data_IF_512981368379
#
_entry.id   IF_512981368379
#
_cell.length_a   1.000
_cell.length_b   1.000
_cell.length_c   1.000
_cell.angle_alpha   90.00
_cell.angle_beta   90.00
_cell.angle_gamma   90.00
#
_symmetry.space_group_name_H-M   'P 1'
#
loop_
_entity.id
_entity.type
_entity.pdbx_description
1 polymer ?
#
# COMPACT_ATOMS: atom_id res chain seq x y z
N UNK A 1 1.48 32.14 4.25
CA UNK A 1 2.34 30.68 4.11
C UNK A 1 1.98 29.64 4.23
N UNK A 2 1.45 28.66 3.81
CA UNK A 2 1.52 27.37 4.27
C UNK A 2 2.57 26.73 5.35
N UNK A 3 2.63 26.87 6.49
CA UNK A 3 2.96 25.72 7.10
C UNK A 3 2.99 24.61 6.92
N UNK A 4 4.69 23.55 6.77
CA UNK A 4 4.80 22.26 6.30
C UNK A 4 3.60 21.40 6.40
N UNK A 5 2.38 21.29 6.25
CA UNK A 5 1.10 20.08 6.81
C UNK A 5 2.17 18.93 6.41
N UNK A 6 2.80 18.38 7.26
CA UNK A 6 4.01 17.53 6.84
C UNK A 6 3.69 15.88 6.56
N UNK A 7 3.95 15.80 5.24
CA UNK A 7 3.94 14.89 4.35
C UNK A 7 5.62 14.22 4.74
N UNK A 8 5.30 12.87 5.12
CA UNK A 8 6.71 12.13 5.46
C UNK A 8 7.28 12.19 4.56
N UNK A 9 6.97 11.76 3.70
CA UNK A 9 7.53 11.32 2.09
C UNK A 9 7.07 11.76 0.91
N UNK A 10 7.50 12.56 -0.14
CA UNK A 10 6.56 12.63 -0.97
C UNK A 10 7.38 11.40 -2.53
N UNK A 11 6.91 11.14 -2.76
CA UNK A 11 7.31 10.40 -4.68
C UNK A 11 6.74 10.22 -5.68
N UNK A 12 7.00 9.75 -6.83
CA UNK A 12 6.35 9.70 -7.87
C UNK A 12 6.56 8.27 -8.22
N UNK A 13 5.54 7.24 -8.90
CA UNK A 13 5.74 6.14 -9.94
C UNK A 13 6.49 6.19 -11.28
N UNK A 14 6.95 5.81 -12.07
CA UNK A 14 8.10 5.69 -13.34
C UNK A 14 6.48 6.31 -14.57
N UNK A 15 5.22 6.04 -13.92
CA UNK A 15 4.66 6.74 -14.71
C UNK A 15 4.27 8.25 -14.63
N UNK A 16 4.99 8.98 -13.39
CA UNK A 16 4.77 10.32 -13.24
C UNK A 16 3.71 10.48 -11.74
N UNK A 17 2.90 9.69 -12.02
CA UNK A 17 2.36 9.87 -10.68
C UNK A 17 2.22 9.61 -9.29
N UNK A 18 1.89 11.35 -9.06
CA UNK A 18 2.89 11.70 -7.34
C UNK A 18 1.68 10.98 -6.46
N UNK A 19 2.55 10.59 -5.40
CA UNK A 19 2.46 9.63 -4.17
C UNK A 19 2.71 10.53 -3.16
N UNK A 20 2.01 10.28 -1.73
CA UNK A 20 2.86 10.95 -0.22
C UNK A 20 2.87 9.58 0.29
N UNK A 21 3.46 9.42 1.29
CA UNK A 21 3.52 8.42 2.49
C UNK A 21 3.31 9.47 4.08
N UNK A 22 2.34 8.74 4.69
CA UNK A 22 1.83 9.61 5.77
C UNK A 22 2.25 8.60 6.90
N UNK A 23 2.28 8.68 7.89
CA UNK A 23 2.35 7.91 9.61
C UNK A 23 0.95 8.28 9.86
N UNK A 24 0.37 7.50 10.05
CA UNK A 24 -1.36 7.50 10.41
C UNK A 24 -1.25 6.12 11.68
N UNK A 25 -1.36 6.66 12.62
CA UNK A 25 -1.61 6.02 13.83
C UNK A 25 -0.24 4.63 14.09
N UNK A 26 0.28 5.09 13.67
CA UNK A 26 1.55 5.03 14.22
C UNK A 26 2.30 3.68 12.76
N UNK A 27 1.62 3.90 11.55
CA UNK A 27 1.95 2.81 10.40
C UNK A 27 2.13 3.81 9.30
N UNK A 28 2.22 3.51 8.10
CA UNK A 28 2.56 4.14 7.01
C UNK A 28 1.81 3.75 5.87
N UNK A 29 0.92 4.99 5.42
CA UNK A 29 -0.06 4.94 4.77
C UNK A 29 0.35 5.25 3.25
N UNK A 30 0.28 5.07 1.79
CA UNK A 30 0.75 5.48 1.11
C UNK A 30 -0.32 6.17 -0.07
N UNK A 31 -0.80 7.27 -0.11
CA UNK A 31 -1.70 7.83 -0.93
C UNK A 31 -1.17 8.74 -2.40
N UNK A 32 -2.46 8.82 -3.59
CA UNK A 32 -2.05 9.21 -4.12
C UNK A 32 -2.33 10.69 -4.15
N UNK A 33 -1.81 11.33 -3.96
CA UNK A 33 -1.72 13.36 -4.17
C UNK A 33 -3.03 13.82 -4.39
N UNK A 34 -3.62 13.48 -5.39
CA UNK A 34 -4.46 13.92 -6.13
C UNK A 34 -5.78 13.32 -5.92
N UNK A 35 -5.73 12.17 -4.91
CA UNK A 35 -6.83 11.60 -4.40
C UNK A 35 -7.87 12.50 -3.35
N UNK A 36 -9.08 12.39 -3.27
CA UNK A 36 -10.37 12.68 -2.57
C UNK A 36 -9.65 12.15 -0.99
N UNK A 37 -9.26 11.23 -0.29
CA UNK A 37 -8.34 10.75 0.30
C UNK A 37 -7.40 12.29 0.76
N UNK A 38 -6.45 11.94 -0.14
CA UNK A 38 -5.32 13.00 0.56
C UNK A 38 -6.29 14.39 0.41
N UNK A 39 -6.67 15.12 -0.09
CA UNK A 39 -7.29 15.95 -0.22
C UNK A 39 -8.41 16.46 0.50
N UNK A 40 -9.04 15.37 1.97
CA UNK A 40 -9.87 15.51 3.04
C UNK A 40 -8.84 15.55 3.85
N UNK A 41 -7.73 14.70 3.70
CA UNK A 41 -6.99 14.41 5.27
C UNK A 41 -6.15 15.72 5.55
N UNK A 42 -5.69 16.73 4.12
CA UNK A 42 -5.19 17.95 4.01
C UNK A 42 -6.16 18.80 5.12
N UNK A 43 -7.50 18.95 4.25
CA UNK A 43 -8.56 19.59 5.47
C UNK A 43 -8.58 19.53 6.41
N UNK A 44 -8.65 18.71 6.91
CA UNK A 44 -8.07 18.09 8.51
C UNK A 44 -7.35 17.96 9.12
N UNK A 45 -6.10 17.98 8.46
CA UNK A 45 -4.75 18.38 9.27
C UNK A 45 -4.57 20.04 9.20
N UNK A 46 -4.82 20.63 8.66
CA UNK A 46 -5.13 22.23 8.88
C UNK A 46 -6.13 22.74 9.53
N UNK A 47 -6.96 22.65 9.62
CA UNK A 47 -8.09 22.38 10.45
C UNK A 47 -7.47 22.31 11.72
N UNK A 48 -7.05 21.02 12.35
CA UNK A 48 -6.69 20.95 13.34
C UNK A 48 -5.61 21.60 14.02
N UNK A 49 -4.66 22.26 12.90
CA UNK A 49 -3.34 22.68 13.45
C UNK A 49 -3.90 24.15 13.68
N UNK A 50 -4.96 25.32 13.04
CA UNK A 50 -5.43 26.34 13.06
C UNK A 50 -6.54 26.65 13.09
N UNK A 51 -7.54 26.00 13.64
CA UNK A 51 -8.96 26.34 14.00
C UNK A 51 -9.77 26.10 13.01
N UNK A 52 -9.34 26.58 11.84
CA UNK A 52 -9.96 27.26 10.40
C UNK A 52 -9.73 26.36 8.97
N UNK A 53 -10.88 26.85 8.59
CA UNK A 53 -10.89 25.69 7.11
C UNK A 53 -10.09 26.42 6.00
N UNK A 54 -9.51 25.55 5.15
CA UNK A 54 -8.77 26.12 4.30
C UNK A 54 -9.94 26.64 2.91
N UNK A 55 -9.41 27.35 2.37
CA UNK A 55 -10.25 27.76 0.79
C UNK A 55 -9.83 27.01 -0.09
N UNK A 56 -10.51 26.65 -0.82
CA UNK A 56 -10.78 25.77 -2.15
C UNK A 56 -9.78 25.87 -2.87
N UNK A 57 -9.28 27.34 -3.06
CA UNK A 57 -7.95 27.71 -4.11
C UNK A 57 -7.07 27.51 -3.36
N UNK A 58 -6.41 27.62 -2.20
CA UNK A 58 -5.26 27.58 -1.36
C UNK A 58 -5.34 25.66 -1.34
N UNK A 59 -6.15 24.69 -1.09
CA UNK A 59 -5.67 23.49 -1.49
C UNK A 59 -5.61 23.03 -2.57
N UNK A 60 -6.10 24.07 -3.92
CA UNK A 60 -5.56 23.50 -4.94
C UNK A 60 -4.00 24.01 -5.10
N UNK A 61 -3.80 24.85 -4.91
CA UNK A 61 -2.09 25.48 -5.02
C UNK A 61 -1.31 24.65 -4.17
N UNK A 62 -1.59 24.18 -2.99
CA UNK A 62 -0.99 23.12 -1.70
C UNK A 62 -0.65 21.70 -2.79
N UNK A 63 -2.00 20.79 -3.27
CA UNK A 63 -2.08 19.84 -3.70
C UNK A 63 -0.74 20.21 -4.93
N UNK A 64 -1.15 21.24 -6.16
CA UNK A 64 -0.14 21.46 -6.93
C UNK A 64 1.02 21.38 -7.08
N UNK A 65 0.94 22.15 -6.11
CA UNK A 65 2.62 22.41 -5.55
C UNK A 65 3.38 20.91 -4.89
N UNK A 66 2.59 20.02 -4.08
CA UNK A 66 3.01 18.71 -3.66
C UNK A 66 3.10 17.85 -4.36
N UNK A 67 2.28 17.90 -5.94
CA UNK A 67 2.53 17.02 -7.10
C UNK A 67 3.98 17.52 -7.66
N UNK A 68 4.00 18.53 -8.26
CA UNK A 68 5.06 18.62 -8.53
C UNK A 68 6.98 18.97 -7.74
N UNK A 69 6.46 18.87 -6.70
CA UNK A 69 7.37 18.47 -5.51
C UNK A 69 7.75 17.14 -5.85
N UNK A 70 6.73 16.43 -5.35
CA UNK A 70 6.81 15.09 -5.88
C UNK A 70 7.51 14.24 -7.05
N UNK A 71 6.97 14.92 -8.25
CA UNK A 71 7.45 14.54 -9.61
C UNK A 71 8.93 15.38 -9.78
N UNK A 72 9.08 16.17 -9.63
CA UNK A 72 10.59 16.92 -9.82
C UNK A 72 11.54 16.63 -8.69
N UNK A 73 11.42 16.76 -7.82
CA UNK A 73 12.29 16.82 -6.68
C UNK A 73 12.50 15.98 -5.93
N UNK A 74 11.48 14.72 -5.97
CA UNK A 74 11.38 13.49 -5.08
C UNK A 74 11.81 12.23 -5.95
N UNK A 75 12.13 11.50 -4.65
CA UNK A 75 12.61 9.91 -5.38
C UNK A 75 11.52 9.23 -6.65
N UNK A 76 12.06 8.37 -7.48
CA UNK A 76 10.70 7.55 -8.37
C UNK A 76 10.81 6.58 -7.65
N UNK A 77 9.93 5.27 -7.33
CA UNK A 77 9.37 4.62 -6.65
C UNK A 77 8.09 4.02 -7.23
N UNK A 78 8.03 2.42 -6.98
CA UNK A 78 6.96 1.86 -7.63
C UNK A 78 5.84 1.61 -6.50
N UNK A 79 4.53 1.55 -6.74
CA UNK A 79 3.45 1.35 -5.85
C UNK A 79 2.81 0.44 -6.34
N UNK A 80 2.45 -0.83 -5.53
CA UNK A 80 1.52 -2.08 -5.73
C UNK A 80 0.21 -1.98 -5.30
N UNK A 81 -0.27 -2.56 -5.39
CA UNK A 81 -1.87 -2.81 -4.81
C UNK A 81 -1.90 -4.00 -3.54
N UNK A 82 -1.52 -5.25 -4.37
CA UNK A 82 -1.92 -6.20 -3.51
C UNK A 82 -0.19 -7.08 -3.52
N UNK A 83 0.19 -7.46 -3.91
CA UNK A 83 1.62 -8.15 -4.32
C UNK A 83 3.14 -7.24 -4.77
N UNK A 84 4.15 -7.29 -4.01
CA UNK A 84 4.98 -6.39 -5.01
C UNK A 84 6.63 -7.51 -4.51
N UNK A 85 7.37 -7.62 -5.31
CA UNK A 85 8.59 -8.19 -5.33
C UNK A 85 9.57 -6.95 -4.52
N UNK A 86 10.61 -7.18 -3.73
CA UNK A 86 11.83 -6.31 -3.37
C UNK A 86 12.84 -7.14 -2.65
N UNK A 87 14.25 -6.86 -2.91
CA UNK A 87 15.15 -7.53 -2.97
C UNK A 87 14.98 -9.15 -1.98
N UNK A 88 14.05 -10.17 -3.55
CA UNK A 88 14.09 -11.14 -3.46
C UNK A 88 13.11 -11.88 -2.99
N UNK A 89 12.23 -10.95 -2.04
CA UNK A 89 11.28 -11.15 -0.92
C UNK A 89 9.65 -10.99 -1.59
N UNK A 90 9.03 -11.27 -1.96
CA UNK A 90 7.56 -11.24 -1.96
C UNK A 90 6.87 -10.73 -0.80
N UNK A 91 5.95 -9.64 -1.16
CA UNK A 91 5.03 -8.99 -0.37
C UNK A 91 3.78 -8.85 -0.68
N UNK A 92 2.43 -9.38 0.67
CA UNK A 92 1.30 -9.78 0.18
C UNK A 92 0.89 -8.32 1.00
N UNK A 93 0.18 -7.52 0.48
CA UNK A 93 -0.43 -6.19 1.64
C UNK A 93 -1.66 -7.06 2.61
N UNK A 94 -2.11 -7.28 3.31
CA UNK A 94 -3.02 -8.07 3.96
C UNK A 94 -4.05 -7.11 4.06
N UNK A 95 -4.19 -5.62 3.67
CA UNK A 95 -5.07 -4.74 3.58
C UNK A 95 -5.85 -4.59 4.88
N UNK A 96 -5.70 -5.21 5.99
CA UNK A 96 -5.88 -4.34 7.59
C UNK A 96 -5.99 -3.46 8.03
N UNK A 97 -6.78 -2.88 8.81
CA UNK A 97 -6.56 -1.68 9.30
C UNK A 97 -5.30 -1.47 10.01
N UNK A 98 -4.17 -1.74 10.43
CA UNK A 98 -3.06 -1.82 10.88
C UNK A 98 -1.77 -1.98 9.78
N UNK A 99 -2.48 -1.92 8.52
CA UNK A 99 -1.25 -1.66 7.62
C UNK A 99 -0.31 -3.25 7.17
N UNK A 100 -0.53 -4.13 7.51
CA UNK A 100 0.25 -5.47 7.86
C UNK A 100 0.73 -5.60 6.16
N UNK A 101 1.94 -6.55 6.25
CA UNK A 101 2.06 -7.16 5.12
C UNK A 101 2.48 -8.32 5.41
N UNK A 102 2.27 -9.91 4.86
CA UNK A 102 3.32 -10.96 4.18
C UNK A 102 4.16 -10.98 3.80
N UNK A 103 5.35 -10.79 4.52
CA UNK A 103 6.71 -11.01 3.76
C UNK A 103 7.31 -12.64 3.70
N UNK A 104 7.90 -13.05 2.48
CA UNK A 104 7.70 -14.21 1.87
C UNK A 104 9.07 -14.30 1.64
N UNK A 105 9.99 -15.50 2.04
CA UNK A 105 10.97 -16.04 1.20
C UNK A 105 11.36 -16.99 1.18
N UNK A 106 12.77 -17.63 1.12
CA UNK A 106 12.85 -19.14 0.51
C UNK A 106 12.96 -19.42 2.24
N UNK A 107 12.83 -18.89 3.14
CA UNK A 107 12.81 -19.48 4.55
C UNK A 107 11.69 -19.24 5.01
N UNK A 108 10.74 -19.59 4.35
CA UNK A 108 9.41 -19.10 4.96
C UNK A 108 8.56 -17.48 5.19
N UNK A 109 7.88 -17.24 5.74
CA UNK A 109 6.96 -16.14 5.54
C UNK A 109 6.67 -15.60 7.16
N UNK A 110 6.37 -14.14 6.78
CA UNK A 110 5.99 -13.75 9.14
C UNK A 110 5.30 -12.47 8.08
N UNK A 111 4.57 -12.08 9.01
CA UNK A 111 3.52 -10.75 9.50
C UNK A 111 4.82 -9.48 9.45
N UNK A 112 4.35 -8.16 8.80
CA UNK A 112 5.58 -7.16 9.42
C UNK A 112 4.66 -5.78 9.38
N UNK A 113 4.56 -4.95 10.27
CA UNK A 113 4.07 -3.51 9.93
C UNK A 113 4.63 -2.56 9.33
N UNK A 114 5.94 -2.48 8.77
CA UNK A 114 6.58 -1.80 7.82
C UNK A 114 7.14 -2.04 6.78
N UNK A 115 6.49 -2.63 5.80
CA UNK A 115 6.70 -3.75 3.99
C UNK A 115 7.78 -2.63 3.72
N UNK A 116 9.17 -2.87 3.00
CA UNK A 116 9.98 -1.75 2.19
C UNK A 116 9.07 -1.30 1.19
N UNK A 117 8.25 -1.89 0.74
CA UNK A 117 7.20 -1.62 -0.63
C UNK A 117 6.59 -0.85 -0.35
N UNK A 118 5.96 0.11 -1.28
CA UNK A 118 4.69 1.17 -1.23
C UNK A 118 3.20 0.21 -1.73
N UNK A 119 2.47 0.03 -0.78
CA UNK A 119 1.14 -0.14 -1.39
C UNK A 119 0.09 1.00 -1.00
N UNK A 120 -0.82 1.38 -2.34
CA UNK A 120 -2.10 1.69 -2.40
C UNK A 120 -3.12 1.01 -2.36
N UNK A 121 -4.22 1.43 -1.46
CA UNK A 121 -5.43 0.51 -0.99
C UNK A 121 -6.64 1.30 -2.05
N UNK A 122 -6.54 0.45 -3.33
CA UNK A 122 -7.81 1.02 -3.77
C UNK A 122 -9.41 0.89 -3.06
N UNK A 123 -10.33 1.35 -3.29
CA UNK A 123 -11.74 1.43 -2.98
C UNK A 123 -12.13 0.14 -3.01
N UNK A 124 -12.54 -0.69 -2.07
CA UNK A 124 -13.74 -2.00 -1.98
C UNK A 124 -12.65 -2.97 -1.93
N UNK A 125 -11.01 -2.94 -1.75
CA UNK A 125 -10.42 -3.48 -0.91
C UNK A 125 -10.30 -4.20 0.62
N UNK A 126 -10.79 -5.40 0.51
CA UNK A 126 -11.29 -5.80 1.76
C UNK A 126 -9.79 -6.66 2.36
N UNK A 127 -9.98 -6.72 3.32
CA UNK A 127 -8.86 -7.42 4.67
C UNK A 127 -8.99 -8.88 4.33
N UNK A 128 -7.37 -9.24 4.35
CA UNK A 128 -6.85 -11.02 4.20
C UNK A 128 -7.42 -11.43 5.43
N UNK A 129 -7.52 -12.96 5.70
CA UNK A 129 -7.56 -13.23 6.87
C UNK A 129 -5.86 -13.19 7.31
N UNK A 130 -5.24 -13.44 8.46
CA UNK A 130 -4.13 -13.75 9.41
C UNK A 130 -3.64 -15.13 8.50
N UNK A 131 -2.72 -15.37 8.37
CA UNK A 131 -2.11 -16.41 7.58
C UNK A 131 -1.54 -17.54 9.21
N UNK A 132 -1.92 -18.60 8.81
CA UNK A 132 -2.10 -19.62 10.03
C UNK A 132 -0.87 -20.77 9.59
N UNK A 133 0.07 -20.92 10.57
CA UNK A 133 1.09 -21.95 10.12
C UNK A 133 0.54 -23.24 10.73
N UNK A 134 1.23 -24.56 9.33
CA UNK A 134 1.29 -25.31 9.40
C UNK A 134 -0.07 -26.42 8.64
N UNK A 135 -0.61 -25.73 7.72
CA UNK A 135 -1.76 -26.37 6.85
C UNK A 135 -1.09 -27.08 5.89
N UNK A 136 -1.89 -27.86 5.36
CA UNK A 136 -1.32 -29.13 4.29
C UNK A 136 -1.98 -28.32 2.62
N UNK A 137 -0.49 -28.94 1.81
CA UNK A 137 -1.24 -28.02 0.21
C UNK A 137 -2.16 -29.18 0.11
N UNK A 138 -2.89 -30.21 0.40
CA UNK A 138 -3.99 -31.20 -0.06
C UNK A 138 -5.35 -30.70 0.50
N UNK A 139 -5.40 -29.44 1.74
CA UNK A 139 -6.22 -28.50 1.33
C UNK A 139 -6.85 -27.64 0.31
N UNK A 140 -5.98 -27.61 -0.75
CA UNK A 140 -6.27 -27.03 -2.19
C UNK A 140 -6.97 -28.05 -2.70
N UNK A 141 -6.84 -29.44 -2.77
CA UNK A 141 -7.46 -30.46 -3.62
C UNK A 141 -8.97 -29.97 -3.43
N UNK A 142 -10.17 -30.17 -2.55
CA UNK A 142 -11.59 -29.86 -2.71
C UNK A 142 -11.51 -27.75 -3.67
N UNK A 143 -10.83 -27.48 -3.73
CA UNK A 143 -11.42 -25.68 -4.58
C UNK A 143 -11.08 -25.72 -5.43
N UNK A 144 -9.99 -26.46 -5.86
CA UNK A 144 -9.50 -27.01 -7.48
C UNK A 144 -10.23 -28.12 -8.01
N UNK A 145 -10.72 -27.88 -9.35
CA UNK A 145 -11.45 -29.07 -10.07
C UNK A 145 -10.36 -30.00 -10.79
N UNK A 146 -10.21 -31.14 -10.22
CA UNK A 146 -9.35 -31.94 -10.12
C UNK A 146 -9.69 -33.47 -10.58
N UNK A 147 -9.70 -34.40 -11.47
CA UNK A 147 -9.88 -35.53 -11.68
C UNK A 147 -9.41 -36.26 -11.00
N UNK A 148 -8.36 -36.37 -10.66
CA UNK A 148 -7.51 -37.35 -10.08
C UNK A 148 -5.86 -36.49 -8.93
N UNK A 149 -5.77 -37.75 -7.48
CA UNK A 149 -4.82 -37.09 -7.35
C UNK A 149 -3.66 -36.45 -7.87
N UNK A 150 -2.78 -37.08 -9.30
CA UNK A 150 -1.96 -37.24 -10.09
C UNK A 150 -2.33 -35.31 -10.58
N UNK A 151 -3.22 -35.00 -11.04
CA UNK A 151 -3.80 -33.38 -11.23
C UNK A 151 -3.22 -32.57 -10.14
N UNK A 152 -3.34 -32.62 -8.89
CA UNK A 152 -3.21 -32.20 -7.79
C UNK A 152 -1.20 -31.64 -8.03
N UNK A 153 -0.40 -33.09 -7.90
CA UNK A 153 0.89 -32.59 -8.54
C UNK A 153 1.17 -31.71 -9.57
N UNK A 154 0.49 -31.96 -10.59
CA UNK A 154 0.67 -31.36 -11.30
C UNK A 154 0.64 -29.59 -11.07
N UNK A 155 -0.63 -29.44 -10.81
CA UNK A 155 -0.74 -27.92 -9.79
C UNK A 155 -0.10 -27.88 -8.86
N UNK A 156 0.54 -28.24 -7.90
CA UNK A 156 1.72 -27.97 -6.42
C UNK A 156 3.41 -27.67 -7.85
N UNK A 157 3.19 -28.37 -8.64
CA UNK A 157 4.64 -28.56 -9.12
C UNK A 157 4.44 -27.33 -10.44
N UNK A 158 3.36 -27.10 -10.32
CA UNK A 158 3.23 -25.58 -11.32
C UNK A 158 3.35 -24.18 -10.22
N UNK A 159 3.24 -24.58 -9.42
CA UNK A 159 2.85 -23.43 -7.93
C UNK A 159 4.34 -22.94 -7.30
N UNK A 160 4.86 -24.12 -7.39
CA UNK A 160 6.49 -24.42 -6.69
C UNK A 160 7.72 -23.92 -7.99
#
# INVERSE_FOLDING_TARGET
MLAPLAVDALFHTPAGIAFADLMVDGHRETWPIRSKRFRTWLRRRYYQKTGSALSAPAISSALDMLEAQAQFDAPERSVHVRVAEHAGQIYLDLGDENWRAVEIGSGGWRVIGSPPVRFRRPAGMLPLPLPEPGGSIDELAPLVNLSTRNDLVLVVMWLL
#
